data_IF_083071636880
#
_entry.id   IF_083071636880
#
_cell.length_a   1.000
_cell.length_b   1.000
_cell.length_c   1.000
_cell.angle_alpha   90.00
_cell.angle_beta   90.00
_cell.angle_gamma   90.00
#
_symmetry.space_group_name_H-M   'P 1'
#
loop_
_entity.id
_entity.type
_entity.pdbx_description
1 polymer ?
#
# COMPACT_ATOMS: atom_id res chain seq x y z
N UNK A 1 5.22 -13.78 27.01
CA UNK A 1 4.85 -12.41 26.38
C UNK A 1 5.39 -12.25 24.79
N UNK A 2 6.23 -13.58 24.04
CA UNK A 2 6.52 -13.11 22.72
C UNK A 2 5.50 -14.07 21.50
N UNK A 3 4.28 -14.62 21.71
CA UNK A 3 3.15 -14.98 21.19
C UNK A 3 2.29 -13.74 20.58
N UNK A 4 2.18 -12.46 21.20
CA UNK A 4 1.49 -11.84 20.43
C UNK A 4 1.56 -10.80 19.26
N UNK A 5 3.28 -10.35 19.58
CA UNK A 5 4.00 -9.47 19.01
C UNK A 5 3.86 -10.52 17.35
N UNK A 6 4.13 -11.94 17.45
CA UNK A 6 4.19 -12.51 15.74
C UNK A 6 2.46 -12.73 15.47
N UNK A 7 1.62 -12.30 16.27
CA UNK A 7 0.29 -12.24 14.95
C UNK A 7 -0.22 -11.32 14.86
N UNK A 8 0.59 -10.18 15.36
CA UNK A 8 0.59 -8.58 14.17
C UNK A 8 1.37 -8.70 13.15
N UNK A 9 2.72 -9.21 13.10
CA UNK A 9 3.25 -9.39 11.78
C UNK A 9 2.34 -10.23 10.89
N UNK A 10 1.86 -11.15 11.04
CA UNK A 10 0.97 -11.83 10.57
C UNK A 10 -0.23 -11.30 9.58
N UNK A 11 -0.45 -10.58 10.26
CA UNK A 11 -1.64 -9.31 9.76
C UNK A 11 -1.25 -8.51 8.61
N UNK A 12 -0.23 -8.00 9.04
CA UNK A 12 1.05 -7.04 8.34
C UNK A 12 1.25 -8.00 6.34
N UNK A 13 1.56 -9.14 7.27
CA UNK A 13 1.84 -9.90 5.94
C UNK A 13 0.99 -10.11 4.71
N UNK A 14 -0.58 -10.21 5.45
CA UNK A 14 -1.16 -10.37 4.27
C UNK A 14 -1.81 -9.30 3.41
N UNK A 15 -1.63 -7.95 4.06
CA UNK A 15 -1.75 -6.32 3.20
C UNK A 15 -0.85 -6.39 1.91
N UNK A 16 0.34 -7.01 1.98
CA UNK A 16 1.40 -6.78 1.35
C UNK A 16 1.95 -8.26 0.76
N UNK A 17 1.14 -8.80 0.11
CA UNK A 17 0.55 -9.65 -0.52
C UNK A 17 0.54 -10.12 -2.08
N UNK A 18 1.16 -9.12 -2.51
CA UNK A 18 0.65 -8.52 -4.10
C UNK A 18 2.03 -8.22 -4.74
N UNK A 19 2.78 -9.16 -6.04
CA UNK A 19 2.28 -10.54 -6.62
C UNK A 19 3.45 -10.39 -7.93
N UNK A 20 3.34 -11.73 -8.52
CA UNK A 20 4.84 -11.95 -9.49
C UNK A 20 5.67 -10.93 -10.01
N UNK A 21 7.30 -11.20 -10.21
CA UNK A 21 8.06 -10.75 -10.61
C UNK A 21 7.71 -10.58 -12.62
N UNK A 22 7.65 -9.02 -12.81
CA UNK A 22 7.44 -8.63 -14.47
C UNK A 22 9.11 -8.83 -14.92
N UNK A 23 9.20 -9.66 -15.97
CA UNK A 23 10.19 -9.76 -16.64
C UNK A 23 10.01 -8.54 -17.60
N UNK A 24 10.30 -7.13 -17.79
CA UNK A 24 10.55 -6.39 -18.74
C UNK A 24 11.08 -4.98 -18.39
N UNK A 25 11.59 -4.40 -19.41
CA UNK A 25 12.12 -3.24 -19.06
C UNK A 25 11.25 -2.09 -18.84
N UNK A 26 10.99 -1.74 -18.22
CA UNK A 26 9.53 -1.11 -17.56
C UNK A 26 9.56 0.23 -17.07
N UNK A 27 10.32 0.95 -17.44
CA UNK A 27 10.99 2.48 -16.54
C UNK A 27 9.49 3.06 -17.57
N UNK A 28 9.10 3.34 -18.32
CA UNK A 28 7.59 4.01 -18.42
C UNK A 28 5.98 3.85 -17.62
N UNK A 29 6.12 2.88 -16.69
CA UNK A 29 4.59 2.69 -16.32
C UNK A 29 4.56 2.60 -14.44
N UNK A 30 5.11 3.64 -14.22
CA UNK A 30 5.36 3.79 -12.82
C UNK A 30 4.35 4.66 -12.44
N UNK A 31 3.46 4.47 -11.57
CA UNK A 31 2.06 5.03 -10.81
C UNK A 31 2.81 5.22 -9.00
N UNK A 32 2.71 6.66 -8.62
CA UNK A 32 2.29 6.62 -6.83
C UNK A 32 0.93 6.60 -7.15
N UNK A 33 0.36 5.84 -6.24
CA UNK A 33 -1.15 5.57 -6.18
C UNK A 33 -1.90 6.29 -5.00
N UNK A 34 -0.74 6.47 -3.91
CA UNK A 34 -1.21 7.32 -2.87
C UNK A 34 0.27 7.61 -2.16
N UNK A 35 -0.05 8.56 -1.20
CA UNK A 35 1.29 9.50 -1.11
C UNK A 35 1.53 8.98 0.22
N UNK A 36 2.51 9.30 1.37
CA UNK A 36 2.92 9.21 2.33
C UNK A 36 2.28 10.53 3.43
N UNK A 37 1.41 11.37 3.09
CA UNK A 37 0.73 12.10 3.84
C UNK A 37 -0.65 12.18 3.95
N UNK A 38 -1.24 11.53 3.06
CA UNK A 38 -2.68 11.70 2.85
C UNK A 38 -3.07 9.93 2.78
N UNK A 39 -4.09 9.31 3.09
CA UNK A 39 -5.15 8.49 2.84
C UNK A 39 -6.43 8.33 1.51
N UNK A 40 -5.60 8.89 0.46
CA UNK A 40 -6.57 9.38 -0.46
C UNK A 40 -5.01 9.37 -1.98
N UNK A 41 -5.92 9.01 -2.92
CA UNK A 41 -5.35 8.76 -4.17
C UNK A 41 -4.65 10.27 -4.42
N UNK A 42 -3.07 10.19 -5.47
CA UNK A 42 -2.20 11.00 -5.90
C UNK A 42 -3.51 12.04 -6.98
N UNK A 43 -3.14 13.44 -6.77
CA UNK A 43 -3.79 14.45 -7.55
C UNK A 43 -3.52 14.05 -9.03
N UNK A 44 -2.82 13.45 -8.93
CA UNK A 44 -2.24 13.01 -10.65
C UNK A 44 -3.29 11.59 -11.33
N UNK A 45 -4.27 11.16 -10.25
CA UNK A 45 -5.35 10.06 -10.11
C UNK A 45 -5.91 10.36 -10.30
N UNK A 46 -7.01 11.51 -10.99
CA UNK A 46 -8.46 11.81 -11.19
C UNK A 46 -9.01 10.66 -11.14
N UNK A 47 -10.74 10.88 -11.14
CA UNK A 47 -11.83 10.07 -11.34
C UNK A 47 -11.45 9.17 -12.39
N UNK A 48 -11.32 10.34 -13.48
CA UNK A 48 -11.59 9.43 -15.01
C UNK A 48 -10.30 8.86 -15.38
N UNK A 49 -8.92 8.56 -14.47
CA UNK A 49 -8.28 7.93 -14.77
C UNK A 49 -8.39 6.02 -14.47
N UNK A 50 -8.16 5.17 -15.49
CA UNK A 50 -7.88 3.50 -15.16
C UNK A 50 -7.47 3.59 -14.07
N UNK A 51 -6.45 4.27 -13.72
CA UNK A 51 -5.63 3.88 -12.05
C UNK A 51 -6.63 4.35 -11.11
N UNK A 52 -7.43 4.76 -11.16
CA UNK A 52 -8.42 5.61 -10.02
C UNK A 52 -9.02 3.97 -8.98
N UNK A 53 -9.39 3.44 -9.60
CA UNK A 53 -10.25 2.23 -8.72
C UNK A 53 -8.56 1.27 -8.39
N UNK A 54 -8.13 1.79 -8.80
CA UNK A 54 -6.79 1.00 -7.70
C UNK A 54 -6.07 1.95 -6.72
N UNK A 55 -6.52 3.14 -7.07
CA UNK A 55 -5.89 4.12 -5.68
C UNK A 55 -6.97 4.10 -4.92
N UNK A 56 -8.11 3.68 -5.06
CA UNK A 56 -9.34 3.99 -4.13
C UNK A 56 -8.99 2.90 -3.16
N UNK A 57 -9.12 1.37 -3.95
CA UNK A 57 -8.74 0.03 -3.46
C UNK A 57 -7.68 0.17 -2.81
N UNK A 58 -6.40 0.51 -2.38
CA UNK A 58 -5.36 1.06 -1.90
C UNK A 58 -5.62 2.01 -0.80
N UNK A 59 -5.93 3.14 -1.01
CA UNK A 59 -6.21 3.83 0.30
C UNK A 59 -7.07 3.08 1.49
N UNK A 60 -8.86 2.10 0.90
CA UNK A 60 -9.37 0.96 1.84
C UNK A 60 -8.34 0.52 2.11
N UNK A 61 -7.26 -0.33 1.71
CA UNK A 61 -7.00 -1.18 2.14
C UNK A 61 -5.73 -1.12 3.60
N UNK A 62 -4.98 0.73 2.94
CA UNK A 62 -4.62 1.25 3.96
C UNK A 62 -5.55 1.48 5.14
N UNK A 63 -6.26 2.30 5.39
CA UNK A 63 -7.12 2.12 6.33
C UNK A 63 -7.95 0.85 7.08
N UNK A 64 -7.91 -0.15 6.51
CA UNK A 64 -8.51 -1.72 7.35
C UNK A 64 -6.48 -1.69 7.79
N UNK A 65 -5.70 -1.85 7.08
CA UNK A 65 -4.46 -2.21 8.03
C UNK A 65 -4.31 -1.47 8.94
N UNK A 66 -3.97 -0.23 9.04
CA UNK A 66 -4.40 0.67 10.36
C UNK A 66 -5.16 0.41 11.41
N UNK A 67 -6.47 0.33 11.10
CA UNK A 67 -7.20 -0.02 12.13
C UNK A 67 -7.00 -1.61 12.58
N UNK A 68 -6.77 -2.42 11.33
CA UNK A 68 -6.50 -4.06 12.02
C UNK A 68 -4.82 -4.07 13.07
N UNK A 69 -4.12 -2.78 12.47
CA UNK A 69 -2.94 -2.95 13.63
C UNK A 69 -3.29 -1.85 14.61
N UNK A 70 -4.70 -1.52 15.30
CA UNK A 70 -4.87 -1.03 16.19
C UNK A 70 -3.95 0.29 16.57
N UNK A 71 -3.90 1.13 15.16
CA UNK A 71 -2.94 2.62 14.77
C UNK A 71 -1.62 2.04 14.95
N UNK A 72 -0.92 1.42 15.50
CA UNK A 72 0.21 1.25 15.34
C UNK A 72 1.38 1.29 13.93
N UNK A 73 0.62 0.88 13.20
CA UNK A 73 1.42 0.59 11.52
C UNK A 73 0.47 1.50 10.67
N UNK A 74 1.27 2.74 10.30
CA UNK A 74 0.91 2.84 9.00
C UNK A 74 1.50 2.74 7.81
N UNK A 75 0.99 2.11 7.06
CA UNK A 75 1.23 1.59 5.42
C UNK A 75 0.87 2.67 4.55
N UNK A 76 1.83 2.95 3.74
CA UNK A 76 2.03 4.30 3.05
C UNK A 76 2.92 4.27 1.79
N UNK A 77 2.96 5.58 0.86
CA UNK A 77 3.49 5.59 -0.28
C UNK A 77 3.23 4.02 -1.23
N UNK A 78 2.37 3.77 -1.06
CA UNK A 78 2.07 2.77 -2.63
C UNK A 78 2.13 3.27 -3.99
N UNK A 79 3.32 2.76 -4.67
CA UNK A 79 3.66 2.95 -5.66
C UNK A 79 4.54 1.57 -6.51
N UNK A 80 4.23 2.12 -7.97
CA UNK A 80 5.02 0.67 -8.40
C UNK A 80 3.58 0.44 -10.26
N UNK A 81 3.28 -0.45 -10.63
CA UNK A 81 2.27 -1.52 -11.48
C UNK A 81 1.20 -1.42 -10.90
N UNK A 82 -0.02 -1.59 -11.62
CA UNK A 82 -1.17 -1.72 -11.41
C UNK A 82 -1.51 -2.78 -10.81
N UNK A 83 -0.32 -3.93 -11.37
CA UNK A 83 -0.40 -5.47 -10.31
C UNK A 83 0.71 -5.85 -9.24
N UNK A 84 1.86 -4.65 -9.23
CA UNK A 84 3.16 -4.95 -8.47
C UNK A 84 3.21 -3.91 -8.03
N UNK A 85 3.19 -3.29 -6.73
CA UNK A 85 3.59 -2.36 -5.77
C UNK A 85 5.33 -2.62 -5.56
N UNK A 86 5.91 -1.57 -4.99
CA UNK A 86 7.12 -1.57 -5.10
C UNK A 86 7.21 0.16 -4.13
N UNK A 87 8.22 -0.41 -3.28
CA UNK A 87 8.91 0.73 -2.57
C UNK A 87 8.35 1.06 -1.23
N UNK A 88 7.08 0.56 -0.32
CA UNK A 88 6.02 0.84 0.28
C UNK A 88 6.70 1.58 1.80
N UNK A 89 5.76 2.57 2.22
CA UNK A 89 6.56 3.35 3.44
C UNK A 89 6.27 2.75 4.81
N UNK A 90 6.25 2.21 5.55
CA UNK A 90 5.40 1.83 6.63
C UNK A 90 6.32 2.46 8.13
N UNK A 91 5.39 3.47 8.46
CA UNK A 91 5.67 4.37 9.43
C UNK A 91 4.93 3.47 10.82
N UNK A 92 5.64 3.88 11.90
CA UNK A 92 5.15 2.72 13.61
C UNK A 92 4.99 4.14 14.63
N UNK A 93 4.49 3.82 15.36
CA UNK A 93 4.36 4.80 16.57
C UNK A 93 5.19 3.83 17.45
N UNK A 94 6.24 4.92 18.41
CA UNK A 94 6.84 4.31 19.90
C UNK A 94 5.79 3.24 20.32
#
# INVERSE_FOLDING_TARGET
EHKHFQQNLGIIYLSVCLLKKSTGDNNKLFFKFINNARAAPVCSIGPDSVHYPIAIFLCFMQHVQYEKSKGLVFLSDLQGLPTHLRDPQITTSP
#
